data_IF_496786199163
#
_entry.id   IF_496786199163
#
_cell.length_a   1.000
_cell.length_b   1.000
_cell.length_c   1.000
_cell.angle_alpha   90.00
_cell.angle_beta   90.00
_cell.angle_gamma   90.00
#
_symmetry.space_group_name_H-M   'P 1'
#
loop_
_entity.id
_entity.type
_entity.pdbx_description
1 polymer ?
#
# COMPACT_ATOMS: atom_id res chain seq x y z
N UNK A 1 -33.76 84.20 -19.18
CA UNK A 1 -34.28 82.88 -20.27
C UNK A 1 -33.40 82.12 -20.49
N UNK A 2 -31.79 82.34 -20.53
CA UNK A 2 -30.69 81.46 -20.75
C UNK A 2 -30.66 80.31 -19.58
N UNK A 3 -30.96 80.39 -18.19
CA UNK A 3 -31.12 79.61 -17.13
C UNK A 3 -32.31 78.57 -17.09
N UNK A 4 -33.10 78.51 -17.64
CA UNK A 4 -34.21 77.63 -17.82
C UNK A 4 -33.43 76.22 -18.79
N UNK A 5 -32.75 76.98 -19.61
CA UNK A 5 -32.53 75.86 -21.33
C UNK A 5 -31.21 74.88 -20.56
N UNK A 6 -30.14 75.19 -19.65
CA UNK A 6 -29.41 75.25 -19.19
C UNK A 6 -29.43 73.53 -18.10
N UNK A 7 -30.43 73.80 -17.32
CA UNK A 7 -30.86 72.81 -16.48
C UNK A 7 -31.36 71.75 -17.10
N UNK A 8 -32.18 72.11 -18.30
CA UNK A 8 -33.30 71.22 -18.93
C UNK A 8 -31.91 69.86 -19.87
N UNK A 9 -30.63 71.06 -20.28
CA UNK A 9 -29.87 70.21 -20.95
C UNK A 9 -28.70 69.34 -20.28
N UNK A 10 -28.71 69.73 -18.32
CA UNK A 10 -28.00 68.47 -17.99
C UNK A 10 -28.91 66.86 -17.78
N UNK A 11 -30.23 67.34 -17.51
CA UNK A 11 -31.37 66.33 -17.26
C UNK A 11 -31.08 65.58 -18.90
N UNK A 12 -31.31 66.54 -19.95
CA UNK A 12 -31.18 65.48 -21.10
C UNK A 12 -30.04 64.65 -21.51
N UNK A 13 -28.50 65.30 -20.87
CA UNK A 13 -27.41 64.08 -20.94
C UNK A 13 -27.86 63.44 -20.24
N UNK A 14 -28.09 62.86 -19.20
CA UNK A 14 -28.52 61.39 -18.41
C UNK A 14 -29.07 60.84 -19.14
N UNK A 15 -30.13 61.13 -19.56
CA UNK A 15 -30.95 60.18 -20.28
C UNK A 15 -30.69 59.62 -21.46
N UNK A 16 -29.79 60.57 -22.62
CA UNK A 16 -29.75 60.22 -23.89
C UNK A 16 -28.95 58.74 -23.39
N UNK A 17 -28.28 58.20 -22.74
CA UNK A 17 -27.74 56.51 -22.92
C UNK A 17 -29.02 55.64 -22.91
N UNK A 18 -30.03 56.19 -22.33
CA UNK A 18 -31.28 55.37 -21.70
C UNK A 18 -31.77 55.33 -23.11
N UNK A 19 -31.95 56.29 -23.32
CA UNK A 19 -33.11 56.86 -25.18
C UNK A 19 -32.42 56.15 -26.40
N UNK A 20 -30.94 55.96 -26.48
CA UNK A 20 -30.46 55.49 -27.16
C UNK A 20 -30.96 53.89 -27.27
N UNK A 21 -30.56 53.03 -25.93
CA UNK A 21 -31.21 52.09 -25.94
C UNK A 21 -32.57 51.16 -25.72
N UNK A 22 -33.41 52.52 -26.00
CA UNK A 22 -34.90 52.48 -26.21
C UNK A 22 -35.33 51.82 -24.99
N UNK A 23 -34.85 52.13 -23.50
CA UNK A 23 -34.93 51.95 -22.07
C UNK A 23 -36.35 52.91 -21.37
N UNK A 24 -36.33 53.58 -22.02
CA UNK A 24 -37.10 55.30 -21.82
C UNK A 24 -38.42 55.04 -21.69
N UNK A 25 -39.75 55.41 -21.39
CA UNK A 25 -40.87 55.39 -20.67
C UNK A 25 -41.40 56.60 -22.51
N UNK A 26 -42.74 56.22 -22.48
CA UNK A 26 -43.34 56.63 -24.10
C UNK A 26 -43.15 58.37 -23.91
N UNK A 27 -43.36 58.70 -22.95
CA UNK A 27 -43.56 59.84 -22.27
C UNK A 27 -42.16 60.93 -22.32
N UNK A 28 -41.23 59.87 -21.69
CA UNK A 28 -39.59 60.79 -21.49
C UNK A 28 -39.17 60.82 -23.22
N UNK A 29 -39.95 59.53 -24.07
CA UNK A 29 -39.38 59.87 -25.61
C UNK A 29 -39.49 60.96 -25.66
N UNK A 30 -40.75 61.25 -25.98
CA UNK A 30 -41.53 62.77 -26.47
C UNK A 30 -40.71 63.49 -26.55
N UNK A 31 -40.42 63.50 -25.23
CA UNK A 31 -39.60 65.10 -23.86
C UNK A 31 -38.10 65.26 -24.53
N UNK A 32 -37.60 63.95 -24.83
CA UNK A 32 -36.52 63.92 -25.09
C UNK A 32 -36.30 64.43 -26.97
N UNK A 33 -37.31 63.93 -27.19
CA UNK A 33 -37.39 64.44 -28.67
C UNK A 33 -37.26 65.93 -29.01
N UNK A 34 -38.36 66.08 -28.39
CA UNK A 34 -38.64 67.76 -28.46
C UNK A 34 -37.70 68.59 -28.10
N UNK A 35 -36.45 68.76 -27.50
CA UNK A 35 -35.69 68.79 -26.60
C UNK A 35 -34.21 68.62 -27.67
N UNK A 36 -34.08 68.17 -28.53
CA UNK A 36 -33.14 67.63 -29.22
C UNK A 36 -33.68 68.43 -30.70
N UNK A 37 -34.76 68.51 -30.63
CA UNK A 37 -35.36 69.55 -32.20
C UNK A 37 -34.75 70.99 -32.07
N UNK A 38 -34.75 71.16 -30.99
CA UNK A 38 -34.17 72.82 -30.14
C UNK A 38 -32.98 72.78 -29.77
N UNK A 39 -32.13 71.91 -29.53
CA UNK A 39 -30.60 71.82 -28.75
C UNK A 39 -29.53 70.99 -29.62
N UNK A 40 -28.35 71.89 -30.59
CA UNK A 40 -27.73 71.28 -31.63
C UNK A 40 -26.77 70.96 -30.63
N UNK A 41 -26.22 71.01 -29.23
CA UNK A 41 -25.31 70.61 -28.53
C UNK A 41 -25.64 68.90 -27.93
N UNK A 42 -27.10 69.18 -27.59
CA UNK A 42 -27.45 67.89 -27.21
C UNK A 42 -27.74 66.92 -27.98
N UNK A 43 -27.64 67.14 -29.56
CA UNK A 43 -28.00 66.24 -30.82
C UNK A 43 -26.51 66.22 -31.17
N UNK A 44 -25.49 66.65 -30.84
CA UNK A 44 -24.12 66.05 -31.31
C UNK A 44 -23.64 65.05 -30.21
N UNK A 45 -24.13 65.25 -28.82
CA UNK A 45 -24.00 64.16 -27.73
C UNK A 45 -24.41 62.81 -28.14
N UNK A 46 -26.14 63.28 -28.36
CA UNK A 46 -26.66 61.67 -29.26
C UNK A 46 -26.08 61.16 -30.69
N UNK A 47 -25.33 61.98 -30.96
CA UNK A 47 -24.64 61.35 -32.28
C UNK A 47 -23.23 60.39 -31.98
N UNK A 48 -22.33 61.17 -31.19
CA UNK A 48 -21.64 60.74 -30.34
C UNK A 48 -21.89 59.06 -30.13
N UNK A 49 -22.96 59.03 -29.18
CA UNK A 49 -23.49 57.79 -28.50
C UNK A 49 -23.96 56.80 -29.31
N UNK A 50 -24.32 57.21 -30.66
CA UNK A 50 -24.37 56.41 -31.46
C UNK A 50 -23.89 55.58 -32.55
N UNK A 51 -22.48 55.94 -32.37
CA UNK A 51 -20.99 55.77 -33.20
C UNK A 51 -21.20 54.43 -32.56
N UNK A 52 -20.97 53.43 -33.33
CA UNK A 52 -20.10 52.30 -33.10
C UNK A 52 -19.16 52.45 -32.17
N UNK A 53 -19.35 52.24 -30.70
CA UNK A 53 -17.77 52.12 -30.11
C UNK A 53 -17.09 50.77 -31.07
N UNK A 54 -16.29 51.15 -31.83
CA UNK A 54 -15.33 50.05 -31.67
C UNK A 54 -14.68 49.52 -30.82
N UNK A 55 -14.97 48.40 -30.02
CA UNK A 55 -14.58 48.15 -29.07
C UNK A 55 -13.91 47.03 -29.66
N UNK A 56 -12.36 47.68 -29.34
CA UNK A 56 -10.94 47.01 -29.80
C UNK A 56 -11.05 45.88 -28.62
N UNK A 57 -11.67 44.79 -29.09
CA UNK A 57 -11.49 43.59 -28.19
C UNK A 57 -10.00 43.75 -28.11
N UNK A 58 -9.15 43.88 -27.50
CA UNK A 58 -8.18 43.14 -27.32
C UNK A 58 -8.23 41.67 -26.92
N UNK A 59 -6.94 41.54 -27.92
CA UNK A 59 -7.05 39.84 -28.15
C UNK A 59 -6.70 39.58 -26.98
N UNK A 60 -8.01 38.83 -26.46
CA UNK A 60 -8.18 38.38 -25.38
C UNK A 60 -6.92 36.67 -25.17
N UNK A 61 -6.28 37.44 -23.82
CA UNK A 61 -4.64 37.12 -23.95
C UNK A 61 -4.96 35.56 -23.90
N UNK A 62 -4.70 34.49 -24.92
CA UNK A 62 -5.06 33.07 -24.78
C UNK A 62 -4.94 32.39 -23.87
N UNK A 63 -6.22 32.24 -23.07
CA UNK A 63 -6.15 31.22 -21.79
C UNK A 63 -5.85 30.11 -22.22
N UNK A 64 -4.92 30.31 -22.17
CA UNK A 64 -3.48 28.76 -22.63
C UNK A 64 -4.45 27.85 -21.60
N UNK A 65 -5.58 27.24 -21.89
CA UNK A 65 -6.20 25.96 -21.09
C UNK A 65 -5.21 25.15 -20.46
N UNK A 66 -3.67 25.01 -21.10
CA UNK A 66 -2.72 24.15 -20.53
C UNK A 66 -2.16 24.28 -18.78
N UNK A 67 -2.67 25.45 -18.29
CA UNK A 67 -2.34 25.23 -16.92
C UNK A 67 -3.55 24.55 -15.74
N UNK A 68 -4.46 24.82 -17.04
CA UNK A 68 -5.99 24.05 -16.43
C UNK A 68 -6.01 22.62 -16.46
N UNK A 69 -5.23 22.26 -17.26
CA UNK A 69 -5.77 20.97 -18.07
C UNK A 69 -3.99 19.68 -17.51
N UNK A 70 -3.30 20.50 -16.93
CA UNK A 70 -1.90 20.30 -15.64
C UNK A 70 -2.63 20.30 -14.31
N UNK A 71 -3.60 20.57 -14.14
CA UNK A 71 -4.03 21.25 -12.63
C UNK A 71 -4.89 19.78 -12.40
N UNK A 72 -6.40 19.72 -13.67
CA UNK A 72 -6.66 18.45 -13.33
C UNK A 72 -6.18 17.09 -13.25
N UNK A 73 -4.83 17.12 -14.32
CA UNK A 73 -4.17 15.61 -13.83
C UNK A 73 -4.05 15.50 -12.63
N UNK A 74 -2.87 16.35 -12.06
CA UNK A 74 -2.44 16.13 -11.20
C UNK A 74 -3.41 16.10 -9.92
N UNK A 75 -4.93 16.41 -10.01
CA UNK A 75 -5.38 16.61 -8.96
C UNK A 75 -6.28 14.67 -9.22
N UNK A 76 -6.25 14.37 -10.42
CA UNK A 76 -7.07 12.99 -10.52
C UNK A 76 -5.87 12.40 -10.60
N UNK A 77 -4.42 12.75 -10.72
CA UNK A 77 -3.28 11.83 -10.28
C UNK A 77 -3.17 11.37 -8.68
N UNK A 78 -3.26 12.50 -7.92
CA UNK A 78 -3.14 12.51 -6.10
C UNK A 78 -4.55 11.39 -5.55
N UNK A 79 -5.72 11.87 -6.44
CA UNK A 79 -6.93 10.68 -6.09
C UNK A 79 -6.47 9.14 -6.34
N UNK A 80 -6.28 8.86 -7.50
CA UNK A 80 -5.64 7.57 -7.99
C UNK A 80 -4.34 6.97 -6.83
N UNK A 81 -3.62 7.84 -6.47
CA UNK A 81 -2.41 7.62 -5.50
C UNK A 81 -3.06 7.41 -3.99
N UNK A 82 -4.03 8.53 -3.72
CA UNK A 82 -4.66 7.83 -2.63
C UNK A 82 -5.60 6.50 -2.04
N UNK A 83 -6.10 6.56 -3.58
CA UNK A 83 -7.01 5.19 -3.58
C UNK A 83 -6.37 4.07 -3.83
N UNK A 84 -5.03 4.14 -4.35
CA UNK A 84 -4.04 3.11 -4.37
C UNK A 84 -3.18 2.53 -2.93
N UNK A 85 -2.92 4.04 -2.16
CA UNK A 85 -2.45 3.31 -1.12
C UNK A 85 -3.41 3.34 -0.04
N UNK A 86 -4.26 4.01 -0.12
CA UNK A 86 -5.64 2.93 0.90
C UNK A 86 -6.09 1.82 1.11
N UNK A 87 -6.21 1.08 -1.02
CA UNK A 87 -6.19 -0.53 -1.00
C UNK A 87 -4.77 -1.06 -0.26
N UNK A 88 -3.54 -0.35 -0.57
CA UNK A 88 -2.36 -1.09 -0.24
C UNK A 88 -2.85 -1.30 0.97
N UNK A 89 -2.87 -0.04 2.18
CA UNK A 89 -3.20 -0.31 3.87
C UNK A 89 -4.15 -1.46 4.17
N UNK A 90 -5.28 -1.33 3.65
CA UNK A 90 -6.19 -2.32 3.89
C UNK A 90 -5.90 -3.72 3.42
N UNK A 91 -5.19 -3.74 2.45
CA UNK A 91 -4.92 -5.51 1.98
C UNK A 91 -3.22 -5.70 2.86
N UNK A 92 -3.05 -4.85 3.49
CA UNK A 92 -1.67 -5.19 4.32
C UNK A 92 -2.39 -6.03 5.90
N UNK A 93 -3.24 -5.11 6.02
CA UNK A 93 -3.80 -5.61 7.52
C UNK A 93 -4.81 -6.95 7.11
N UNK A 94 -5.33 -6.73 6.22
CA UNK A 94 -5.57 -8.13 5.48
C UNK A 94 -4.88 -9.22 5.75
N UNK A 95 -3.68 -9.27 5.06
CA UNK A 95 -2.72 -10.35 4.42
C UNK A 95 -2.08 -10.37 5.95
N UNK A 96 -2.21 -9.63 6.91
CA UNK A 96 -1.62 -9.82 8.47
C UNK A 96 -2.59 -10.40 9.33
N UNK A 97 -3.48 -10.36 8.88
CA UNK A 97 -4.91 -11.38 9.60
C UNK A 97 -4.48 -12.44 8.97
N UNK A 98 -4.80 -12.99 8.17
CA UNK A 98 -4.78 -14.17 7.77
C UNK A 98 -3.10 -14.65 7.96
N UNK A 99 -2.51 -14.41 8.30
CA UNK A 99 -1.15 -14.80 8.08
C UNK A 99 -0.95 -15.21 10.24
N UNK A 100 -1.61 -14.75 10.50
CA UNK A 100 -2.37 -14.68 11.84
C UNK A 100 -3.15 -16.10 11.92
N UNK A 101 -4.07 -15.89 11.24
CA UNK A 101 -4.88 -17.03 11.39
C UNK A 101 -4.68 -18.54 10.53
N UNK A 102 -3.81 -18.37 9.68
CA UNK A 102 -3.23 -18.95 9.17
C UNK A 102 -2.17 -19.94 9.58
N UNK A 103 -1.48 -19.37 10.72
CA UNK A 103 -0.02 -19.44 11.36
C UNK A 103 -0.18 -20.73 11.97
N UNK A 104 0.64 -22.23 11.31
CA UNK A 104 0.73 -23.54 12.18
C UNK A 104 0.88 -23.12 13.92
N UNK A 105 0.09 -24.30 14.38
CA UNK A 105 0.13 -24.35 16.63
C UNK A 105 0.64 -25.70 15.69
N UNK A 106 1.92 -25.84 16.10
CA UNK A 106 2.29 -27.52 16.24
C UNK A 106 1.74 -27.93 17.14
N UNK A 107 1.46 -29.51 17.51
CA UNK A 107 1.65 -30.09 18.64
C UNK A 107 2.25 -30.74 19.08
N UNK A 108 2.42 -31.29 20.36
CA UNK A 108 3.50 -32.10 21.09
C UNK A 108 2.93 -33.37 20.73
N UNK A 109 4.40 -34.40 21.28
CA UNK A 109 4.04 -35.70 20.88
C UNK A 109 2.90 -36.31 21.84
N UNK A 110 1.68 -37.21 21.08
CA UNK A 110 0.99 -37.80 22.52
C UNK A 110 0.62 -39.14 21.12
N UNK A 111 0.49 -39.95 22.15
CA UNK A 111 0.17 -41.42 21.34
C UNK A 111 -1.14 -41.43 20.71
N UNK A 112 -2.07 -40.31 21.19
CA UNK A 112 -3.55 -40.22 21.00
C UNK A 112 -3.20 -39.49 19.59
N UNK A 113 -2.42 -38.55 19.24
CA UNK A 113 -2.51 -38.11 17.98
C UNK A 113 -2.31 -38.30 16.88
N UNK A 114 -1.54 -39.50 17.18
CA UNK A 114 -1.07 -40.38 15.85
C UNK A 114 -0.65 -42.02 16.01
N UNK A 115 -1.82 -42.32 15.21
CA UNK A 115 -1.75 -44.34 15.55
C UNK A 115 -1.09 -44.44 14.06
N UNK A 116 -0.20 -45.53 14.31
CA UNK A 116 0.90 -46.01 13.59
C UNK A 116 0.36 -48.14 13.67
N UNK A 117 -0.49 -48.33 12.33
CA UNK A 117 -0.38 -49.35 11.39
C UNK A 117 0.89 -49.93 10.61
N UNK A 118 1.09 -50.95 10.95
CA UNK A 118 2.17 -51.65 9.91
C UNK A 118 1.12 -52.48 9.49
N UNK A 119 1.81 -52.33 8.03
CA UNK A 119 0.91 -53.32 6.73
C UNK A 119 1.99 -54.40 6.67
N UNK A 120 1.63 -55.33 5.51
CA UNK A 120 1.79 -56.20 5.21
C UNK A 120 3.50 -56.63 4.38
N UNK A 121 3.40 -55.34 3.80
CA UNK A 121 4.38 -55.40 2.59
C UNK A 121 5.51 -54.06 2.84
N UNK A 122 5.69 -54.04 4.91
CA UNK A 122 6.58 -53.55 5.23
C UNK A 122 6.36 -51.86 5.83
N UNK A 123 5.55 -51.41 4.76
CA UNK A 123 4.72 -50.02 4.80
C UNK A 123 3.77 -49.73 6.22
N UNK A 124 4.65 -48.24 6.66
CA UNK A 124 3.66 -47.95 7.91
C UNK A 124 2.50 -46.88 7.58
N UNK A 125 1.23 -46.93 7.96
CA UNK A 125 0.21 -46.28 7.79
C UNK A 125 0.09 -45.48 9.33
N UNK A 126 0.10 -44.24 8.78
CA UNK A 126 -0.01 -43.03 9.98
C UNK A 126 -1.48 -42.30 10.03
N UNK A 127 -2.20 -42.75 11.36
CA UNK A 127 -3.34 -42.19 11.18
C UNK A 127 -3.63 -40.66 11.92
N UNK A 128 -4.05 -39.95 12.01
CA UNK A 128 -4.04 -38.87 12.55
C UNK A 128 -5.23 -38.79 13.79
N UNK A 129 -5.16 -38.32 14.79
CA UNK A 129 -6.54 -37.70 15.11
C UNK A 129 -7.53 -36.45 14.38
N UNK A 130 -8.93 -36.21 14.92
CA UNK A 130 -9.56 -35.35 13.94
C UNK A 130 -8.94 -34.01 14.41
N UNK A 131 -8.19 -33.55 15.31
CA UNK A 131 -7.46 -32.18 15.90
C UNK A 131 -6.18 -31.94 14.84
N UNK A 132 -5.89 -33.08 14.41
CA UNK A 132 -4.58 -32.70 13.46
C UNK A 132 -5.39 -32.28 12.07
N UNK A 133 -5.47 -31.00 11.63
CA UNK A 133 -5.44 -30.68 9.93
C UNK A 133 -5.16 -30.54 9.15
N UNK A 134 -3.57 -30.89 9.61
CA UNK A 134 -2.01 -30.74 8.39
C UNK A 134 -1.24 -31.54 9.17
N UNK A 135 -0.50 -31.95 8.15
CA UNK A 135 0.86 -32.72 8.20
C UNK A 135 1.66 -32.40 6.99
N UNK A 136 2.94 -32.52 7.46
CA UNK A 136 4.26 -33.10 6.74
C UNK A 136 4.73 -34.29 6.66
N UNK A 137 5.38 -35.02 6.02
CA UNK A 137 6.01 -36.18 6.00
C UNK A 137 7.04 -35.97 4.97
N UNK A 138 8.41 -35.98 5.35
CA UNK A 138 9.49 -35.96 4.75
C UNK A 138 10.34 -36.65 4.68
N UNK A 139 10.89 -37.75 3.70
CA UNK A 139 12.08 -38.59 3.84
C UNK A 139 13.34 -37.72 3.73
N UNK A 140 14.09 -37.93 4.83
CA UNK A 140 15.20 -37.64 5.18
C UNK A 140 16.55 -38.44 5.03
N UNK A 141 17.81 -38.06 4.46
CA UNK A 141 19.25 -38.88 3.92
C UNK A 141 18.99 -39.42 5.23
N UNK A 142 19.38 -40.56 5.53
CA UNK A 142 20.33 -41.00 6.67
C UNK A 142 21.80 -41.12 6.40
N UNK A 143 22.55 -40.44 7.46
CA UNK A 143 24.20 -39.81 7.34
C UNK A 143 24.44 -41.45 6.85
N UNK A 144 24.17 -42.16 7.26
CA UNK A 144 24.73 -43.73 7.32
C UNK A 144 24.28 -44.54 6.11
N UNK A 145 23.32 -44.06 6.00
CA UNK A 145 22.57 -44.78 4.11
C UNK A 145 21.95 -46.49 4.88
N UNK A 146 21.78 -46.74 6.02
CA UNK A 146 21.50 -47.55 6.87
C UNK A 146 19.71 -47.55 6.84
N UNK A 147 19.32 -46.71 6.79
CA UNK A 147 18.13 -46.71 7.06
C UNK A 147 17.39 -45.70 6.23
N UNK A 148 15.54 -46.22 5.88
CA UNK A 148 14.80 -45.16 5.54
C UNK A 148 14.27 -44.36 6.80
N UNK A 149 14.38 -42.90 6.47
CA UNK A 149 13.87 -42.00 7.73
C UNK A 149 13.35 -40.90 7.16
N UNK A 150 11.91 -41.14 8.13
CA UNK A 150 10.56 -40.11 7.35
C UNK A 150 10.61 -39.23 8.72
N UNK A 151 10.20 -38.11 8.96
CA UNK A 151 9.88 -36.87 9.80
C UNK A 151 8.55 -36.26 9.60
N UNK A 152 8.39 -36.71 10.37
CA UNK A 152 6.75 -36.65 10.26
C UNK A 152 6.61 -34.94 11.49
N UNK A 153 5.96 -33.92 10.81
CA UNK A 153 5.53 -32.95 11.72
C UNK A 153 3.49 -32.78 11.90
N UNK A 154 2.94 -32.22 12.43
CA UNK A 154 2.02 -32.50 12.57
C UNK A 154 0.97 -31.24 13.15
N UNK A 155 0.28 -30.54 12.47
CA UNK A 155 -0.24 -29.00 13.30
C UNK A 155 -1.61 -29.02 12.59
N UNK A 156 -2.15 -27.69 13.86
CA UNK A 156 -3.61 -27.18 13.52
C UNK A 156 -3.31 -25.29 12.92
N UNK A 157 -4.36 -25.01 12.75
CA UNK A 157 -4.55 -23.41 12.36
C UNK A 157 -5.88 -22.38 13.25
N UNK A 158 -5.56 -21.34 13.64
CA UNK A 158 -7.30 -20.95 14.33
C UNK A 158 -7.92 -20.93 13.15
N UNK A 159 -7.38 -21.08 11.65
CA UNK A 159 -8.49 -20.73 10.54
C UNK A 159 -9.26 -22.22 10.68
N UNK A 160 -8.21 -23.10 10.30
CA UNK A 160 -8.67 -24.67 10.87
C UNK A 160 -9.72 -25.31 11.07
N UNK A 161 -9.90 -24.28 12.88
CA UNK A 161 -10.70 -25.04 13.78
C UNK A 161 -11.60 -23.77 14.13
N UNK A 162 -11.42 -22.62 12.80
CA UNK A 162 -13.02 -21.71 13.04
C UNK A 162 -14.21 -22.27 12.03
N UNK A 163 -13.27 -23.00 11.09
CA UNK A 163 -14.08 -23.31 9.72
C UNK A 163 -14.22 -24.70 10.06
N UNK A 164 -13.90 -25.49 11.16
CA UNK A 164 -14.19 -27.30 11.44
C UNK A 164 -13.35 -28.17 9.93
N UNK A 165 -12.13 -27.67 9.74
CA UNK A 165 -11.86 -28.38 8.81
C UNK A 165 -11.82 -29.93 9.31
N UNK A 166 -11.95 -30.77 8.35
CA UNK A 166 -11.78 -32.46 8.82
C UNK A 166 -10.23 -32.67 9.23
N UNK A 167 -10.25 -33.33 9.57
CA UNK A 167 -8.96 -34.00 10.35
C UNK A 167 -8.09 -34.72 9.34
N UNK A 168 -7.12 -34.45 9.42
CA UNK A 168 -5.97 -34.86 8.10
C UNK A 168 -6.35 -36.58 8.03
N UNK A 169 -6.27 -36.64 6.53
CA UNK A 169 -6.45 -38.14 6.03
C UNK A 169 -4.68 -38.98 6.30
N UNK A 170 -5.19 -40.25 6.72
CA UNK A 170 -3.89 -40.79 6.93
C UNK A 170 -3.28 -41.03 5.63
N UNK A 171 -1.67 -41.39 6.25
CA UNK A 171 -0.49 -41.26 5.50
C UNK A 171 0.14 -41.96 5.05
N UNK A 172 0.80 -43.18 4.22
CA UNK A 172 1.65 -44.15 4.35
C UNK A 172 3.58 -44.01 4.05
N UNK A 173 3.99 -44.76 5.22
CA UNK A 173 5.40 -44.01 4.72
C UNK A 173 5.85 -45.33 4.46
N UNK A 174 6.85 -45.37 3.77
CA UNK A 174 7.19 -46.80 2.84
C UNK A 174 8.57 -47.17 2.80
N UNK A 175 9.26 -48.25 3.32
CA UNK A 175 10.63 -48.02 3.20
C UNK A 175 11.42 -48.48 1.84
N UNK A 176 11.91 -47.72 1.45
CA UNK A 176 13.51 -47.92 0.92
C UNK A 176 14.20 -49.70 0.35
N UNK A 177 14.09 -50.45 -0.80
CA UNK A 177 14.36 -51.61 -1.02
C UNK A 177 15.23 -52.38 -0.09
N UNK A 178 14.66 -53.10 0.99
CA UNK A 178 15.81 -53.86 2.14
C UNK A 178 16.79 -52.60 2.86
N UNK A 179 16.01 -51.45 3.44
CA UNK A 179 15.92 -51.10 4.56
C UNK A 179 15.30 -50.83 5.59
N UNK A 180 15.67 -50.88 6.66
CA UNK A 180 14.45 -50.57 8.15
C UNK A 180 13.81 -49.49 7.81
N UNK A 181 12.93 -48.66 8.28
CA UNK A 181 11.88 -48.15 8.47
C UNK A 181 12.16 -47.01 9.62
N UNK A 182 12.28 -46.23 9.61
CA UNK A 182 12.14 -45.20 10.66
C UNK A 182 11.27 -44.11 10.54
N UNK A 183 10.21 -43.67 11.36
CA UNK A 183 9.72 -42.51 11.52
C UNK A 183 9.69 -41.68 12.88
N UNK A 184 10.15 -40.51 12.78
CA UNK A 184 10.41 -39.66 14.05
C UNK A 184 9.03 -38.39 13.60
N UNK A 185 8.59 -38.09 14.83
CA UNK A 185 7.90 -36.96 14.92
C UNK A 185 8.27 -35.89 15.34
N UNK A 186 8.33 -34.89 15.14
CA UNK A 186 9.48 -33.44 14.98
C UNK A 186 8.62 -33.01 16.40
N UNK A 187 8.81 -33.37 17.67
CA UNK A 187 8.30 -31.70 18.66
C UNK A 187 9.14 -30.45 18.27
N UNK A 188 7.58 -29.52 18.57
CA UNK A 188 7.91 -28.18 18.31
C UNK A 188 7.24 -27.52 20.01
N UNK A 189 8.48 -27.09 20.41
CA UNK A 189 8.09 -26.77 21.98
C UNK A 189 7.87 -25.28 22.34
N UNK A 190 6.76 -24.39 22.81
CA UNK A 190 6.25 -23.52 22.44
C UNK A 190 6.34 -22.71 20.86
N UNK A 191 6.28 -23.66 20.18
CA UNK A 191 6.31 -23.07 18.50
C UNK A 191 7.32 -22.68 18.11
N UNK A 192 8.37 -23.45 18.61
CA UNK A 192 10.12 -23.56 18.16
C UNK A 192 10.46 -24.78 17.96
N UNK A 193 11.28 -25.80 17.25
CA UNK A 193 11.63 -26.54 17.12
C UNK A 193 12.77 -26.45 18.44
N UNK A 194 12.72 -26.99 19.38
CA UNK A 194 13.85 -26.78 20.74
C UNK A 194 15.31 -27.35 19.74
N UNK A 195 16.12 -27.48 20.18
CA UNK A 195 17.72 -27.56 19.99
C UNK A 195 17.85 -28.33 20.67
N UNK A 196 17.10 -29.16 21.46
CA UNK A 196 17.71 -30.37 22.42
C UNK A 196 17.76 -32.01 22.00
N UNK A 197 18.40 -32.61 22.23
CA UNK A 197 18.22 -34.03 22.29
C UNK A 197 16.75 -34.79 22.15
N UNK A 198 15.80 -34.22 22.37
CA UNK A 198 14.50 -34.37 22.42
C UNK A 198 13.57 -34.00 21.57
N UNK A 199 14.20 -33.30 20.60
CA UNK A 199 13.14 -32.76 19.97
C UNK A 199 12.17 -33.74 18.69
N UNK A 200 12.86 -34.97 18.58
CA UNK A 200 12.33 -36.14 17.91
C UNK A 200 11.67 -36.49 18.71
N UNK A 201 10.41 -37.58 18.62
CA UNK A 201 10.36 -38.77 19.14
C UNK A 201 10.27 -40.00 18.17
N UNK A 202 10.79 -41.19 17.86
CA UNK A 202 10.57 -42.15 17.22
C UNK A 202 9.83 -42.56 17.87
N UNK A 203 8.56 -42.75 16.56
CA UNK A 203 7.19 -43.22 16.73
C UNK A 203 7.39 -44.59 16.58
N UNK A 204 8.27 -45.21 15.08
CA UNK A 204 8.09 -46.70 14.62
C UNK A 204 9.76 -46.65 14.21
N UNK A 205 10.11 -48.18 14.43
CA UNK A 205 11.75 -48.72 14.54
C UNK A 205 12.34 -48.74 15.35
N UNK A 206 13.17 -48.72 15.17
CA UNK A 206 14.26 -48.82 16.67
C UNK A 206 15.36 -47.84 16.13
N UNK A 207 15.48 -46.93 17.38
CA UNK A 207 16.22 -45.40 16.80
C UNK A 207 17.05 -46.36 17.31
N UNK A 208 18.40 -45.45 16.76
CA UNK A 208 19.70 -45.91 16.82
C UNK A 208 20.23 -45.27 18.66
N UNK A 209 20.96 -46.21 19.43
CA UNK A 209 21.41 -46.23 20.97
C UNK A 209 22.00 -44.40 21.28
N UNK A 210 22.87 -43.80 19.65
CA UNK A 210 23.38 -42.26 20.37
C UNK A 210 22.84 -41.83 18.89
N UNK A 211 21.91 -40.34 18.80
CA UNK A 211 21.79 -39.29 18.34
C UNK A 211 20.65 -39.51 17.65
N UNK A 212 19.47 -38.55 18.41
CA UNK A 212 18.09 -38.08 17.78
C UNK A 212 18.40 -36.97 16.89
N UNK A 213 17.58 -37.02 15.98
CA UNK A 213 17.32 -36.33 14.83
C UNK A 213 16.93 -34.68 15.52
N UNK A 214 17.21 -33.64 15.22
CA UNK A 214 17.37 -32.07 16.17
C UNK A 214 16.56 -31.51 14.65
N UNK A 215 15.48 -30.91 14.47
CA UNK A 215 14.57 -30.15 13.47
C UNK A 215 15.33 -28.90 13.72
N UNK A 216 15.81 -28.19 13.37
CA UNK A 216 16.53 -26.59 13.53
C UNK A 216 15.54 -25.79 12.54
N UNK A 217 14.77 -24.71 13.83
CA UNK A 217 14.13 -23.40 12.95
C UNK A 217 15.08 -23.20 11.93
N UNK A 218 14.91 -22.38 10.62
CA UNK A 218 15.76 -21.97 10.11
C UNK A 218 15.88 -20.26 10.42
N UNK A 219 16.89 -20.05 10.21
CA UNK A 219 17.29 -18.95 10.46
C UNK A 219 17.86 -17.72 9.35
N UNK A 220 17.26 -18.21 8.04
CA UNK A 220 17.05 -17.62 6.92
C UNK A 220 16.39 -16.38 6.94
N UNK A 221 15.19 -15.99 7.63
CA UNK A 221 14.64 -14.80 8.15
C UNK A 221 15.85 -13.49 9.01
N UNK A 222 16.56 -14.29 9.63
CA UNK A 222 17.10 -13.40 10.16
C UNK A 222 18.74 -13.09 9.69
N UNK A 223 19.21 -13.64 8.56
CA UNK A 223 20.08 -13.29 7.65
C UNK A 223 19.32 -12.27 6.48
N UNK A 224 18.19 -12.36 6.01
CA UNK A 224 17.32 -11.20 5.30
C UNK A 224 17.45 -10.14 6.24
N UNK A 225 17.03 -10.38 7.51
CA UNK A 225 16.85 -8.65 8.57
C UNK A 225 18.25 -8.75 8.81
N UNK A 226 19.09 -9.38 8.71
CA UNK A 226 20.60 -8.46 8.88
C UNK A 226 21.20 -7.87 8.06
N UNK A 227 20.81 -8.09 6.54
CA UNK A 227 21.27 -8.09 4.91
C UNK A 227 20.30 -6.48 4.85
N UNK A 228 19.25 -6.75 5.25
CA UNK A 228 18.30 -5.66 5.11
C UNK A 228 18.77 -4.32 5.89
N UNK A 229 19.04 -4.41 7.08
CA UNK A 229 19.75 -3.48 8.21
C UNK A 229 21.41 -2.91 7.48
N UNK A 230 21.88 -3.71 6.57
CA UNK A 230 23.40 -3.41 6.16
C UNK A 230 23.23 -2.47 5.10
N UNK A 231 21.91 -2.86 4.24
CA UNK A 231 21.59 -2.00 3.12
C UNK A 231 21.15 -0.83 3.48
N UNK A 232 20.01 -0.62 4.67
CA UNK A 232 19.13 0.68 5.32
C UNK A 232 21.04 1.74 5.67
N UNK A 233 22.08 1.06 6.43
CA UNK A 233 23.49 1.95 6.80
C UNK A 233 23.83 1.71 5.58
N UNK A 234 24.05 1.66 4.46
CA UNK A 234 24.15 1.84 3.23
C UNK A 234 23.88 3.25 2.55
N UNK A 235 22.60 2.89 2.68
CA UNK A 235 21.88 3.84 2.14
C UNK A 235 21.75 5.21 2.30
N UNK A 236 21.60 5.37 3.93
CA UNK A 236 22.19 6.80 4.81
C UNK A 236 23.34 7.16 4.91
N UNK A 237 24.43 6.08 4.84
CA UNK A 237 25.61 6.79 3.88
C UNK A 237 26.12 6.97 2.78
N UNK A 238 25.23 6.81 1.37
CA UNK A 238 25.11 6.89 0.47
C UNK A 238 24.24 8.50 0.58
N UNK A 239 23.14 8.50 1.40
CA UNK A 239 22.38 10.06 1.20
C UNK A 239 23.29 10.74 2.01
N UNK A 240 23.76 10.63 3.09
CA UNK A 240 24.84 11.63 3.46
C UNK A 240 25.47 12.30 2.56
N UNK A 241 26.61 11.23 1.94
CA UNK A 241 27.91 11.74 0.99
C UNK A 241 27.11 12.50 -0.55
N UNK A 242 25.97 12.50 -0.58
CA UNK A 242 24.81 12.90 -2.20
C UNK A 242 24.18 14.21 -1.11
N UNK A 243 24.07 14.42 0.02
CA UNK A 243 23.36 15.49 0.27
C UNK A 243 23.59 17.28 -0.42
N UNK A 244 25.00 17.22 -0.69
CA UNK A 244 25.12 17.84 -1.64
C UNK A 244 24.25 18.01 -3.46
N UNK A 245 24.03 16.87 -3.97
CA UNK A 245 23.25 16.61 -5.42
C UNK A 245 22.18 16.82 -4.84
N UNK A 246 21.00 17.26 -5.28
CA UNK A 246 20.15 17.47 -5.61
C UNK A 246 19.21 16.22 -6.04
N UNK A 247 19.78 16.43 -7.61
CA UNK A 247 18.82 14.69 -8.18
C UNK A 247 18.95 13.41 -8.05
N UNK A 248 20.55 13.07 -7.21
CA UNK A 248 20.40 12.20 -6.85
C UNK A 248 20.18 12.24 -5.38
N UNK A 249 20.38 13.19 -4.44
CA UNK A 249 19.56 12.93 -2.97
C UNK A 249 18.16 12.44 -3.25
N UNK A 250 17.13 12.66 -4.53
CA UNK A 250 15.80 12.57 -4.46
C UNK A 250 15.62 11.14 -4.89
N UNK A 251 16.86 10.47 -5.56
CA UNK A 251 16.60 8.93 -6.01
C UNK A 251 16.58 7.77 -4.92
N UNK A 252 17.86 8.19 -4.25
CA UNK A 252 17.90 8.16 -2.73
C UNK A 252 17.29 8.18 -1.58
N UNK A 253 16.66 8.98 -1.87
CA UNK A 253 14.78 9.21 -0.72
C UNK A 253 13.95 8.59 -1.47
N UNK A 254 14.07 8.03 -2.25
CA UNK A 254 12.50 7.33 -2.45
C UNK A 254 13.50 6.07 -2.37
N UNK A 255 14.73 5.10 -2.46
CA UNK A 255 15.11 3.54 -1.69
C UNK A 255 15.01 3.69 -0.38
N UNK A 256 15.53 4.80 0.63
CA UNK A 256 15.43 4.72 1.85
C UNK A 256 14.13 4.29 2.36
N UNK A 257 12.92 3.86 1.65
CA UNK A 257 11.77 3.46 2.44
C UNK A 257 11.95 2.12 2.24
N UNK A 258 12.69 1.45 1.15
CA UNK A 258 12.74 0.16 1.24
C UNK A 258 12.96 -0.87 2.49
N UNK A 259 14.48 -0.26 2.99
CA UNK A 259 14.72 -1.33 4.31
C UNK A 259 13.64 -1.38 5.30
N UNK A 260 13.44 -0.05 5.54
CA UNK A 260 12.18 0.25 6.44
C UNK A 260 11.43 -0.63 6.30
N UNK A 261 10.51 -0.14 4.86
CA UNK A 261 9.06 -1.17 4.98
C UNK A 261 9.31 -2.47 5.33
N UNK A 262 10.63 -3.25 4.98
CA UNK A 262 10.51 -4.88 4.95
C UNK A 262 10.86 -4.93 6.49
N UNK A 263 11.54 -3.66 7.22
CA UNK A 263 11.70 -4.14 9.02
C UNK A 263 9.94 -4.17 9.35
N UNK A 264 9.14 -3.20 9.16
CA UNK A 264 8.18 -3.48 9.44
C UNK A 264 7.11 -4.64 9.33
N UNK A 265 7.28 -4.87 8.00
CA UNK A 265 7.09 -6.14 7.21
C UNK A 265 7.17 -6.97 8.43
N UNK A 266 8.51 -7.64 9.22
CA UNK A 266 8.89 -8.03 9.67
C UNK A 266 8.83 -8.37 10.65
N UNK A 267 8.19 -7.33 11.36
CA UNK A 267 7.62 -6.68 12.59
C UNK A 267 6.11 -7.27 12.90
N UNK A 268 5.72 -7.01 11.94
CA UNK A 268 4.28 -7.00 11.67
C UNK A 268 4.00 -8.67 11.92
N UNK A 269 4.78 -9.73 10.77
CA UNK A 269 4.69 -10.91 10.68
C UNK A 269 4.91 -11.76 11.72
N UNK A 270 6.29 -11.62 12.00
CA UNK A 270 7.28 -12.52 12.79
C UNK A 270 7.43 -11.53 14.68
N UNK A 271 7.28 -10.74 14.59
CA UNK A 271 7.46 -9.88 15.98
C UNK A 271 8.94 -9.82 15.59
N UNK A 272 9.37 -10.16 17.21
CA UNK A 272 10.94 -9.83 17.28
C UNK A 272 11.56 -11.21 16.89
N UNK A 273 10.82 -11.98 16.54
CA UNK A 273 10.90 -13.46 16.12
C UNK A 273 12.16 -13.37 14.84
N UNK A 274 13.11 -14.10 14.94
CA UNK A 274 14.18 -14.73 13.46
C UNK A 274 14.28 -16.03 13.00
N UNK A 275 13.76 -16.57 13.66
CA UNK A 275 13.55 -18.38 13.29
C UNK A 275 12.29 -18.34 13.21
N UNK A 276 11.69 -19.25 11.51
CA UNK A 276 10.87 -19.75 11.71
C UNK A 276 10.93 -21.31 11.28
N UNK A 277 10.09 -22.13 11.52
CA UNK A 277 9.45 -23.40 10.57
C UNK A 277 8.89 -23.70 9.57
N UNK A 278 8.23 -22.01 8.97
CA UNK A 278 7.13 -22.48 7.99
C UNK A 278 8.23 -20.71 7.29
N UNK A 279 9.28 -20.50 6.65
CA UNK A 279 10.55 -19.33 6.52
C UNK A 279 9.74 -19.03 5.44
N UNK A 280 9.57 -19.99 4.15
CA UNK A 280 8.71 -19.21 2.92
C UNK A 280 7.97 -18.79 3.21
N UNK A 281 6.89 -19.20 3.38
CA UNK A 281 5.23 -18.71 3.80
C UNK A 281 5.32 -17.13 4.49
N UNK A 282 6.82 -17.03 5.88
CA UNK A 282 7.03 -15.97 6.41
C UNK A 282 7.53 -14.75 5.87
N UNK A 283 8.39 -15.45 4.88
CA UNK A 283 9.32 -14.53 4.09
C UNK A 283 7.83 -13.97 3.00
N UNK A 284 7.23 -14.69 2.09
CA UNK A 284 6.26 -14.19 1.56
C UNK A 284 5.50 -12.89 1.48
N UNK A 285 4.84 -13.47 3.10
CA UNK A 285 4.33 -12.42 3.97
C UNK A 285 4.68 -11.43 4.28
N UNK A 286 6.27 -10.91 4.69
CA UNK A 286 6.90 -10.12 5.31
C UNK A 286 7.14 -9.51 3.76
N UNK A 287 7.37 -9.76 2.86
CA UNK A 287 7.77 -9.35 1.35
C UNK A 287 6.35 -8.33 1.25
N UNK A 288 4.58 -9.14 0.81
CA UNK A 288 3.73 -8.63 0.64
C UNK A 288 3.87 -7.33 1.61
N UNK A 289 3.67 -7.40 3.30
CA UNK A 289 2.93 -6.55 3.94
C UNK A 289 4.48 -4.96 4.06
N UNK A 290 5.28 -5.50 3.63
CA UNK A 290 6.59 -4.90 3.31
C UNK A 290 6.28 -3.83 2.45
N UNK A 291 5.85 -4.59 1.04
CA UNK A 291 5.49 -3.52 -0.35
C UNK A 291 4.26 -2.55 0.15
N UNK A 292 3.40 -2.95 0.78
CA UNK A 292 2.37 -1.88 1.46
C UNK A 292 2.87 -0.94 1.93
N UNK A 293 3.35 -1.39 3.25
CA UNK A 293 4.38 -0.53 3.60
C UNK A 293 5.19 1.04 2.99
N UNK A 294 6.16 -0.03 2.03
CA UNK A 294 6.38 1.24 0.94
C UNK A 294 5.95 1.90 0.31
N UNK A 295 4.45 1.62 -0.34
CA UNK A 295 3.66 1.99 -0.85
C UNK A 295 2.87 3.60 0.12
N UNK A 296 2.88 3.04 0.86
CA UNK A 296 2.29 4.13 2.21
C UNK A 296 3.59 5.37 2.46
N UNK A 297 4.35 4.96 2.78
CA UNK A 297 5.69 5.78 2.86
C UNK A 297 5.62 6.88 1.04
N UNK A 298 6.09 5.96 0.16
CA UNK A 298 6.27 6.43 -0.83
C UNK A 298 4.90 8.02 -1.54
N UNK A 299 3.77 7.20 -0.92
CA UNK A 299 2.43 8.47 -0.97
C UNK A 299 2.73 9.65 0.42
N UNK A 300 3.27 8.96 1.42
CA UNK A 300 3.45 10.12 2.65
C UNK A 300 4.12 11.17 2.27
N UNK A 301 5.86 10.57 1.78
CA UNK A 301 6.53 11.29 1.07
C UNK A 301 5.96 12.59 -0.18
N UNK A 302 5.48 12.10 -1.27
CA UNK A 302 4.52 12.54 -2.19
C UNK A 302 3.71 14.12 -1.34
N UNK A 303 3.30 13.46 -0.42
CA UNK A 303 2.45 14.73 0.20
C UNK A 303 3.12 15.79 0.51
N UNK A 304 4.22 15.17 1.47
CA UNK A 304 5.15 15.81 2.40
C UNK A 304 6.22 17.07 0.79
N UNK A 305 6.20 16.22 -0.03
CA UNK A 305 7.15 17.94 -0.64
C UNK A 305 5.76 18.24 -1.87
N UNK A 306 4.43 18.38 -2.10
CA UNK A 306 3.26 18.71 -2.60
C UNK A 306 3.13 20.14 -1.53
N UNK A 307 2.84 19.66 0.46
CA UNK A 307 2.75 20.58 1.37
C UNK A 307 3.59 21.87 1.14
N UNK A 308 5.21 21.26 0.85
CA UNK A 308 6.31 22.13 1.36
C UNK A 308 6.49 23.17 -0.19
N UNK A 309 6.03 22.58 -1.04
CA UNK A 309 5.70 23.61 -2.66
C UNK A 309 4.89 24.56 -2.52
N UNK A 310 3.36 24.18 -2.13
CA UNK A 310 2.54 25.38 -1.91
C UNK A 310 2.94 26.42 -0.53
N UNK A 311 3.66 25.51 0.55
CA UNK A 311 4.08 26.86 1.54
C UNK A 311 5.19 27.82 1.18
N UNK A 312 6.13 27.25 0.25
CA UNK A 312 7.00 28.33 -0.99
C UNK A 312 6.18 29.31 -1.28
N UNK A 313 4.72 28.72 -2.23
CA UNK A 313 4.35 29.95 -2.91
C UNK A 313 3.36 30.86 -2.45
N UNK A 314 2.77 30.54 -1.14
CA UNK A 314 1.94 30.94 -0.43
C UNK A 314 3.03 32.21 0.50
N UNK A 315 4.41 31.93 0.53
CA UNK A 315 5.56 32.76 1.35
C UNK A 315 5.55 33.91 0.00
N UNK A 316 6.29 33.32 -1.35
CA UNK A 316 6.10 34.14 -2.44
C UNK A 316 4.85 35.39 -2.24
N UNK A 317 3.88 34.76 -2.59
CA UNK A 317 2.71 36.34 -2.57
C UNK A 317 2.52 36.93 -1.40
N UNK A 318 3.25 36.47 -0.06
CA UNK A 318 2.77 37.68 0.94
C UNK A 318 4.34 38.21 0.88
N UNK A 319 5.09 38.01 0.13
CA UNK A 319 6.34 39.21 0.18
C UNK A 319 6.60 40.34 -1.30
N UNK A 320 5.26 40.01 -1.90
CA UNK A 320 4.92 41.37 -3.15
C UNK A 320 3.61 41.78 -2.58
#
# INVERSE_FOLDING_TARGET
SEMCIRDRCSIIRDILPLYVENMVSEDTSEFVKEHLESCPACRAELEKLREPVEVQTEPQPDMDAAPLKRLKKALLMKKVQTILCTAAVLLALMLSVISFLTAPEYFAYSPELVTVTEEANGAVTLSFSNEVTNYKLQQIADPDDRNTVYHLEVWTSVWDRAFHRPGAQAVTAAPESGKPLLVYFTQFINGHAESSSDSSVCIYGTAPDSGGWVALAGLSLGYWLLFNIALFLILIGVWFKLRRKEKSRRRVERLLPIPIAYGLGHLCVMGFRTASCSEWRDFQLILAVGVLFYCAMLLALSIFYNVKELRGIKREGENE
#
